data_IF_030354080708
#
_entry.id   IF_030354080708
#
_cell.length_a   1.000
_cell.length_b   1.000
_cell.length_c   1.000
_cell.angle_alpha   90.00
_cell.angle_beta   90.00
_cell.angle_gamma   90.00
#
_symmetry.space_group_name_H-M   'P 1'
#
loop_
_entity.id
_entity.type
_entity.pdbx_description
1 polymer ?
#
# COMPACT_ATOMS: atom_id res chain seq x y z
N UNK A 1 2.28 54.44 14.86
CA UNK A 1 1.66 53.31 14.43
C UNK A 1 2.69 53.28 12.89
N UNK A 2 2.48 52.12 12.63
CA UNK A 2 3.34 51.57 11.25
C UNK A 2 2.01 51.41 9.57
N UNK A 3 2.98 51.64 9.16
CA UNK A 3 1.86 51.31 7.74
C UNK A 3 2.70 50.29 6.92
N UNK A 4 2.33 49.30 6.54
CA UNK A 4 3.05 48.69 5.43
C UNK A 4 2.06 47.79 4.20
N UNK A 5 2.87 47.13 3.64
CA UNK A 5 2.25 46.46 2.65
C UNK A 5 2.77 45.19 2.38
N UNK A 6 2.09 44.02 2.37
CA UNK A 6 2.24 42.73 2.25
C UNK A 6 1.55 42.10 1.28
N UNK A 7 2.17 41.08 0.72
CA UNK A 7 1.45 40.06 -0.56
C UNK A 7 1.66 38.62 0.19
N UNK A 8 0.93 37.94 -0.33
CA UNK A 8 0.91 36.50 -0.10
C UNK A 8 1.30 35.86 -1.39
N UNK A 9 2.21 36.98 -2.54
CA UNK A 9 2.43 36.60 -3.73
C UNK A 9 1.46 36.53 -5.09
N UNK A 10 0.37 36.75 -4.46
CA UNK A 10 -1.14 37.32 -5.06
C UNK A 10 -1.89 38.46 -5.52
N UNK A 11 -2.16 38.95 -4.21
CA UNK A 11 -3.00 39.98 -4.05
C UNK A 11 -2.30 40.81 -2.80
N UNK A 12 -1.86 42.11 -3.18
CA UNK A 12 -1.12 43.21 -2.19
C UNK A 12 -2.23 43.54 -1.26
N UNK A 13 -1.85 43.83 0.31
CA UNK A 13 -2.36 43.91 1.35
C UNK A 13 -2.32 45.41 1.77
N UNK A 14 -2.92 46.26 2.00
CA UNK A 14 -1.78 47.45 2.48
C UNK A 14 -2.69 47.92 3.68
N UNK A 15 -2.10 47.86 4.88
CA UNK A 15 -2.64 48.05 6.35
C UNK A 15 -1.84 49.11 6.49
N UNK A 16 -3.08 50.57 7.00
CA UNK A 16 -2.80 51.21 7.18
C UNK A 16 -2.60 51.72 8.90
N UNK A 17 -1.82 52.49 9.35
CA UNK A 17 -2.09 53.03 11.21
C UNK A 17 -2.02 51.54 12.08
N UNK A 18 -1.16 50.72 11.78
CA UNK A 18 -1.12 49.78 12.79
C UNK A 18 -0.75 49.87 13.68
N UNK A 19 -0.99 49.68 15.20
CA UNK A 19 -0.16 50.22 16.08
C UNK A 19 1.05 49.44 16.93
N UNK A 20 0.90 48.10 16.83
CA UNK A 20 1.50 47.66 17.50
C UNK A 20 2.80 47.19 16.42
N UNK A 21 4.30 46.34 17.27
CA UNK A 21 5.14 46.19 16.33
C UNK A 21 4.78 44.88 15.84
N UNK A 22 3.81 44.06 16.09
CA UNK A 22 3.50 42.88 15.47
C UNK A 22 2.28 43.09 14.71
N UNK A 23 2.43 42.39 13.31
CA UNK A 23 1.18 41.55 12.77
C UNK A 23 1.23 40.47 12.60
N UNK A 24 0.24 39.84 12.77
CA UNK A 24 -0.25 38.62 12.53
C UNK A 24 -1.21 38.01 11.75
N UNK A 25 -1.21 36.91 10.78
CA UNK A 25 -1.86 36.59 9.91
C UNK A 25 -2.24 34.82 10.14
N UNK A 26 -3.19 35.00 11.41
CA UNK A 26 -3.66 33.68 11.33
C UNK A 26 -4.21 32.47 10.48
N UNK A 27 -4.14 31.60 10.30
CA UNK A 27 -4.56 30.78 9.48
C UNK A 27 -4.10 30.79 8.01
N UNK A 28 -2.97 31.62 7.49
CA UNK A 28 -2.36 32.00 6.53
C UNK A 28 -2.72 30.53 5.12
N UNK A 29 -3.38 31.47 4.23
CA UNK A 29 -3.57 30.53 2.92
C UNK A 29 -2.04 30.30 2.66
N UNK A 30 -1.77 29.26 1.47
CA UNK A 30 -0.79 28.95 0.59
C UNK A 30 -0.39 30.01 -0.44
N UNK A 31 0.95 30.54 -0.10
CA UNK A 31 1.60 31.49 -0.53
C UNK A 31 2.80 31.92 -0.07
N UNK A 32 3.69 32.96 -0.74
CA UNK A 32 5.22 33.63 -0.39
C UNK A 32 4.56 34.94 0.28
N UNK A 33 4.68 34.74 1.68
CA UNK A 33 4.51 36.02 2.18
C UNK A 33 5.32 37.21 2.58
N UNK A 34 5.57 38.52 1.76
CA UNK A 34 7.08 39.34 2.10
C UNK A 34 6.28 40.66 2.58
N UNK A 35 7.23 41.83 2.72
CA UNK A 35 6.84 43.13 3.09
C UNK A 35 7.47 43.96 2.01
N UNK A 36 6.87 43.87 1.42
CA UNK A 36 7.28 44.84 0.35
C UNK A 36 7.44 46.79 0.87
N UNK A 37 6.88 47.45 1.52
CA UNK A 37 6.65 48.80 1.79
C UNK A 37 6.13 48.68 3.21
N UNK A 38 7.41 49.69 3.82
CA UNK A 38 6.90 50.20 5.64
C UNK A 38 7.41 51.43 6.12
N UNK A 39 6.47 51.94 6.40
CA UNK A 39 6.65 53.12 6.87
C UNK A 39 6.38 53.65 8.61
N UNK A 40 6.54 54.14 8.94
CA UNK A 40 7.02 54.53 10.43
C UNK A 40 6.05 55.85 10.27
N UNK A 41 5.38 55.96 11.97
CA UNK A 41 4.49 57.16 12.21
C UNK A 41 5.41 58.61 12.09
N UNK A 42 6.59 58.03 11.78
CA UNK A 42 7.89 59.43 11.67
C UNK A 42 8.06 59.24 10.47
N UNK A 43 7.34 59.10 9.90
CA UNK A 43 7.33 59.04 7.59
C UNK A 43 8.45 58.36 7.29
N UNK A 44 9.13 57.79 8.35
CA UNK A 44 10.63 57.17 7.70
C UNK A 44 10.24 55.77 7.46
N UNK A 45 10.89 55.82 5.69
CA UNK A 45 10.65 54.24 4.99
C UNK A 45 11.54 53.27 5.31
N UNK A 46 11.00 52.27 5.34
CA UNK A 46 12.02 50.78 5.42
C UNK A 46 12.91 50.82 4.23
N UNK A 47 14.31 50.53 4.51
CA UNK A 47 14.95 49.80 3.47
C UNK A 47 15.72 48.71 3.63
N UNK A 48 15.23 47.68 5.03
CA UNK A 48 15.02 46.45 5.13
C UNK A 48 14.00 45.98 5.33
N UNK A 49 13.31 44.98 4.82
CA UNK A 49 11.95 44.27 4.92
C UNK A 49 11.43 42.95 5.23
N UNK A 50 12.89 42.03 5.36
CA UNK A 50 13.09 40.79 5.76
C UNK A 50 12.96 40.09 4.74
N UNK A 51 13.60 38.65 4.74
CA UNK A 51 13.20 37.40 4.12
C UNK A 51 12.04 37.33 3.49
N UNK A 52 11.18 36.81 2.37
CA UNK A 52 10.16 36.07 2.30
C UNK A 52 9.74 34.98 3.08
N UNK A 53 8.80 34.54 3.06
CA UNK A 53 8.43 33.43 4.00
C UNK A 53 7.15 32.48 3.51
N UNK A 54 7.44 31.37 3.52
CA UNK A 54 6.70 30.48 2.15
C UNK A 54 5.48 29.79 3.88
N UNK A 55 4.03 29.57 2.78
CA UNK A 55 3.18 28.44 3.54
C UNK A 55 3.28 27.57 2.67
N UNK A 56 3.21 26.38 2.68
CA UNK A 56 3.64 25.06 2.01
C UNK A 56 2.51 24.10 2.42
N UNK A 57 1.06 23.79 1.77
CA UNK A 57 0.70 22.70 2.48
C UNK A 57 1.05 21.54 1.61
N UNK A 58 1.57 20.24 2.50
CA UNK A 58 2.05 19.21 1.39
C UNK A 58 1.00 18.44 1.67
N UNK A 59 0.81 17.36 0.02
CA UNK A 59 -0.30 16.22 -0.28
C UNK A 59 -0.29 15.18 1.04
N UNK A 60 -1.39 14.90 1.50
CA UNK A 60 -1.47 13.55 2.00
C UNK A 60 -0.22 11.97 1.30
N UNK A 61 0.10 11.70 2.00
CA UNK A 61 0.70 10.15 1.00
C UNK A 61 -0.20 9.05 1.08
N UNK A 62 -0.26 8.32 -0.07
CA UNK A 62 -0.50 7.16 -0.12
C UNK A 62 -0.27 5.61 -0.02
N UNK A 63 -0.42 4.46 0.11
CA UNK A 63 -0.27 3.29 -0.01
C UNK A 63 -0.92 2.81 -0.71
N UNK A 64 -0.64 1.81 -2.27
CA UNK A 64 -1.46 0.40 -2.87
C UNK A 64 -0.20 -0.29 -2.75
N UNK A 65 -0.73 -2.06 -2.03
CA UNK A 65 -0.46 -3.33 -2.47
C UNK A 65 -1.02 -3.40 -3.79
N UNK A 66 0.01 -4.34 -4.40
CA UNK A 66 -0.05 -5.46 -5.64
C UNK A 66 0.52 -6.36 -5.68
N UNK A 67 0.60 -7.39 -6.21
CA UNK A 67 1.10 -8.36 -6.67
C UNK A 67 -0.02 -9.62 -5.93
N UNK A 68 0.88 -10.74 -5.25
CA UNK A 68 0.04 -11.91 -4.15
C UNK A 68 -0.35 -12.91 -5.76
N UNK A 69 -1.44 -13.53 -4.95
CA UNK A 69 -1.94 -14.71 -5.81
C UNK A 69 -2.06 -16.06 -5.12
N UNK A 70 -2.23 -16.89 -6.06
CA UNK A 70 -2.79 -18.46 -5.51
C UNK A 70 -1.58 -19.23 -6.25
N UNK A 71 -1.32 -20.24 -5.54
CA UNK A 71 0.28 -21.03 -5.91
C UNK A 71 -0.49 -22.53 -5.14
N UNK A 72 0.27 -23.51 -5.92
CA UNK A 72 0.20 -24.79 -4.75
C UNK A 72 1.61 -25.11 -4.00
N UNK A 73 1.71 -25.98 -3.18
CA UNK A 73 2.55 -26.22 -2.32
C UNK A 73 3.55 -26.61 -3.45
N UNK A 74 4.99 -26.16 -3.17
CA UNK A 74 6.14 -26.52 -3.75
C UNK A 74 6.33 -25.13 -5.15
N UNK A 75 5.70 -24.50 -5.93
CA UNK A 75 5.59 -24.06 -6.65
C UNK A 75 6.09 -22.59 -5.98
N UNK A 76 6.74 -21.46 -6.98
CA UNK A 76 7.44 -20.20 -6.45
C UNK A 76 6.74 -19.33 -6.15
N UNK A 77 6.63 -18.95 -4.64
CA UNK A 77 5.44 -17.91 -4.03
C UNK A 77 5.64 -16.45 -5.27
N UNK A 78 4.31 -15.88 -4.85
CA UNK A 78 4.45 -14.51 -5.38
C UNK A 78 4.96 -13.58 -4.64
N UNK A 79 5.46 -12.12 -5.41
CA UNK A 79 5.56 -10.99 -5.04
C UNK A 79 4.99 -10.72 -4.52
N UNK A 80 4.98 -9.33 -3.46
CA UNK A 80 3.84 -8.52 -3.11
C UNK A 80 4.55 -7.29 -2.82
N UNK A 81 4.07 -5.86 -3.68
CA UNK A 81 4.57 -4.79 -3.37
C UNK A 81 3.87 -3.73 -3.57
N UNK A 82 4.56 -3.05 -2.67
CA UNK A 82 3.81 -1.92 -2.00
C UNK A 82 4.28 -0.36 -2.59
N UNK A 83 3.23 0.25 -3.00
CA UNK A 83 3.61 1.76 -3.68
C UNK A 83 3.09 2.71 -2.96
N UNK A 84 4.07 3.83 -3.03
CA UNK A 84 3.69 5.13 -2.41
C UNK A 84 3.52 6.26 -3.06
N UNK A 85 3.06 7.05 -2.63
CA UNK A 85 2.80 8.65 -2.85
C UNK A 85 3.17 9.46 -2.03
N UNK A 86 3.68 10.83 -2.44
CA UNK A 86 4.27 11.54 -1.51
C UNK A 86 5.90 11.96 -1.24
N UNK A 87 6.53 12.16 -0.40
CA UNK A 87 7.67 12.72 -0.53
C UNK A 87 8.40 11.12 0.44
N UNK A 88 9.85 11.01 -0.53
CA UNK A 88 10.78 9.82 0.13
C UNK A 88 11.67 10.84 1.19
N UNK A 89 12.20 10.35 2.40
CA UNK A 89 12.14 8.61 2.73
C UNK A 89 10.62 8.47 3.62
N UNK A 90 10.21 7.15 3.52
CA UNK A 90 8.95 6.81 3.60
C UNK A 90 9.51 6.24 5.41
N UNK A 91 8.77 6.33 6.38
CA UNK A 91 8.38 5.20 7.60
C UNK A 91 6.93 4.60 7.13
N UNK A 92 6.72 3.54 7.74
CA UNK A 92 5.55 2.31 7.94
C UNK A 92 5.85 1.29 7.81
N UNK A 93 4.11 1.05 8.55
CA UNK A 93 4.15 -0.58 9.08
C UNK A 93 3.15 -1.27 8.34
N UNK A 94 3.98 -2.50 8.19
CA UNK A 94 2.82 -3.65 7.17
C UNK A 94 2.60 -4.66 8.29
N UNK A 95 1.67 -5.58 7.18
CA UNK A 95 1.33 -6.76 7.99
C UNK A 95 0.75 -7.44 6.96
N UNK A 96 1.58 -9.18 6.98
CA UNK A 96 1.09 -10.64 6.32
C UNK A 96 -0.54 -10.85 6.73
N UNK A 97 -1.18 -9.98 8.07
CA UNK A 97 -2.33 -10.78 8.42
C UNK A 97 -2.20 -11.14 9.66
N UNK A 98 -0.80 -11.31 10.09
CA UNK A 98 -0.45 -12.31 11.96
C UNK A 98 0.59 -10.82 13.03
N UNK A 99 1.86 -10.92 11.77
CA UNK A 99 3.08 -9.62 12.66
C UNK A 99 2.82 -8.79 11.61
N UNK A 100 2.82 -7.41 12.44
CA UNK A 100 3.21 -6.11 11.80
C UNK A 100 4.92 -6.03 11.92
N UNK A 101 5.05 -5.87 10.54
CA UNK A 101 6.35 -4.85 10.10
C UNK A 101 6.60 -3.75 9.85
N UNK A 102 7.49 -3.14 10.67
CA UNK A 102 8.14 -1.75 10.67
C UNK A 102 9.25 -1.45 9.94
N UNK A 103 9.12 -0.31 8.73
CA UNK A 103 10.27 -0.03 8.39
C UNK A 103 10.67 1.73 8.17
N UNK A 104 11.11 1.94 8.44
CA UNK A 104 12.02 3.16 8.91
C UNK A 104 12.89 3.49 7.54
N UNK A 105 12.51 4.80 7.40
CA UNK A 105 13.41 5.73 6.24
C UNK A 105 13.79 4.58 5.01
N UNK A 106 12.79 4.28 4.38
CA UNK A 106 12.54 4.00 2.92
C UNK A 106 12.65 4.87 2.00
N UNK A 107 14.07 4.56 1.14
CA UNK A 107 14.16 5.59 0.05
C UNK A 107 13.31 5.97 -1.29
N UNK A 108 12.87 5.03 -1.05
CA UNK A 108 12.24 5.02 -2.94
C UNK A 108 10.53 4.46 -2.89
N UNK A 109 9.81 5.08 -3.57
CA UNK A 109 8.05 4.58 -3.96
C UNK A 109 8.06 3.37 -4.15
N UNK A 110 8.52 2.58 -3.92
CA UNK A 110 8.17 1.35 -3.80
C UNK A 110 8.99 0.13 -3.07
N UNK A 111 8.23 -0.86 -2.50
CA UNK A 111 8.79 -1.73 -1.10
C UNK A 111 8.11 -3.21 -1.65
N UNK A 112 9.27 -4.08 -1.83
CA UNK A 112 8.96 -5.53 -2.57
C UNK A 112 9.09 -6.44 -2.11
N UNK A 113 8.37 -7.38 -1.04
CA UNK A 113 8.82 -8.20 -0.32
C UNK A 113 9.18 -9.36 -1.39
N UNK A 114 9.56 -10.29 -1.24
CA UNK A 114 10.04 -11.23 -2.79
C UNK A 114 9.53 -12.66 -2.04
N UNK A 115 8.83 -13.33 -3.01
CA UNK A 115 8.52 -15.16 -2.10
C UNK A 115 7.92 -14.87 -1.46
N UNK A 116 6.79 -14.11 -1.65
CA UNK A 116 5.98 -13.55 0.07
C UNK A 116 5.43 -14.85 0.71
N UNK A 117 5.16 -15.29 1.55
CA UNK A 117 4.49 -16.38 2.22
C UNK A 117 2.95 -16.22 2.14
N UNK A 118 1.64 -17.59 2.96
CA UNK A 118 1.12 -17.43 2.92
C UNK A 118 0.21 -16.11 3.56
N UNK A 119 -0.24 -15.10 3.45
CA UNK A 119 -1.08 -14.18 4.02
C UNK A 119 -1.98 -12.82 3.67
N UNK A 120 -1.96 -12.13 4.22
CA UNK A 120 -2.99 -10.70 3.69
C UNK A 120 -2.30 -9.66 3.72
N UNK A 121 -1.36 -9.19 3.09
CA UNK A 121 -0.42 -7.89 3.11
C UNK A 121 -1.07 -6.89 2.87
N UNK A 122 -1.02 -5.91 3.68
CA UNK A 122 -1.16 -4.54 3.86
C UNK A 122 -0.77 -3.59 4.47
N UNK A 123 -0.30 -2.49 3.81
CA UNK A 123 0.43 -1.14 4.77
C UNK A 123 -0.88 -0.51 5.98
N UNK A 124 -0.53 -0.09 6.94
CA UNK A 124 -1.08 -0.28 8.63
C UNK A 124 -1.19 1.62 9.02
N UNK A 125 0.13 2.05 8.86
CA UNK A 125 0.40 2.63 8.44
C UNK A 125 1.19 3.36 8.05
N UNK A 126 1.80 4.89 7.63
CA UNK A 126 2.34 5.46 6.66
C UNK A 126 2.71 7.34 7.02
N UNK A 127 3.99 7.27 6.73
CA UNK A 127 4.32 8.93 7.09
C UNK A 127 5.42 8.93 5.72
N UNK A 128 5.56 10.32 5.47
CA UNK A 128 6.35 10.67 4.36
C UNK A 128 7.66 11.22 4.79
N UNK A 129 8.13 12.15 4.56
CA UNK A 129 9.48 13.21 4.96
C UNK A 129 9.12 14.20 5.34
N UNK A 130 7.71 14.96 4.71
CA UNK A 130 7.06 16.17 5.74
C UNK A 130 6.56 15.91 6.93
N UNK A 131 6.46 14.70 7.23
CA UNK A 131 5.95 14.00 8.40
C UNK A 131 4.38 14.12 8.21
N UNK A 132 3.81 14.27 6.81
CA UNK A 132 2.60 13.80 6.24
C UNK A 132 1.89 12.49 7.29
N UNK A 133 1.01 12.29 7.22
CA UNK A 133 0.33 11.04 7.54
C UNK A 133 -0.53 10.66 7.01
N UNK A 134 -0.58 9.08 6.34
CA UNK A 134 -1.60 8.85 5.38
C UNK A 134 -2.81 8.37 5.84
N UNK A 135 -4.29 8.79 5.04
CA UNK A 135 -5.22 8.75 5.60
C UNK A 135 -5.99 7.69 4.59
N UNK A 136 -5.37 7.22 3.22
CA UNK A 136 -5.48 5.89 2.79
C UNK A 136 -4.71 5.20 2.57
N UNK A 137 -4.66 3.83 2.67
CA UNK A 137 -3.68 2.90 2.40
C UNK A 137 -3.79 1.60 1.90
N UNK A 138 -4.91 1.90 0.88
CA UNK A 138 -4.99 0.53 -0.21
C UNK A 138 -5.93 -0.36 0.93
N UNK A 139 -6.24 -1.30 -0.21
CA UNK A 139 -7.32 -2.56 0.34
C UNK A 139 -6.14 -3.54 0.22
N UNK A 140 -5.61 -4.53 0.90
CA UNK A 140 -4.57 -5.69 1.23
C UNK A 140 -4.90 -6.90 0.06
N UNK A 141 -3.96 -7.58 -0.53
CA UNK A 141 -3.26 -8.12 -1.63
C UNK A 141 -3.02 -9.67 -0.68
N UNK A 142 -3.58 -10.87 -1.06
CA UNK A 142 -4.17 -12.18 -0.45
C UNK A 142 -2.70 -13.01 -1.33
N UNK A 143 -1.70 -13.34 -0.51
CA UNK A 143 -0.91 -14.94 -1.08
C UNK A 143 -1.53 -16.38 -0.32
N UNK A 144 -1.95 -16.97 -1.46
CA UNK A 144 -2.82 -18.27 -0.80
C UNK A 144 -1.80 -19.45 -1.49
N UNK A 145 -1.66 -20.03 -0.69
CA UNK A 145 -0.43 -21.56 -1.23
C UNK A 145 -1.85 -22.77 -0.61
N UNK A 146 -2.41 -23.75 -1.96
CA UNK A 146 -2.70 -24.57 -1.36
C UNK A 146 -2.29 -25.88 -1.54
N UNK A 147 -2.87 -26.79 -0.67
CA UNK A 147 -2.22 -28.18 -0.42
C UNK A 147 -2.05 -28.62 -1.71
N UNK A 148 -1.39 -29.81 -2.11
CA UNK A 148 -1.72 -30.84 -3.14
C UNK A 148 -2.84 -31.66 -3.26
N UNK A 149 -3.46 -31.95 -4.20
CA UNK A 149 -4.16 -32.79 -4.67
C UNK A 149 -3.71 -34.30 -4.13
N UNK A 150 -4.36 -35.37 -3.33
CA UNK A 150 -4.37 -36.80 -3.29
C UNK A 150 -5.03 -37.73 -3.56
N UNK A 151 -4.72 -39.11 -4.02
CA UNK A 151 -5.76 -40.10 -4.40
C UNK A 151 -5.33 -41.09 -3.77
N UNK A 152 -6.40 -41.97 -2.70
CA UNK A 152 -6.18 -42.96 -2.60
C UNK A 152 -7.18 -43.87 -3.22
N UNK A 153 -6.75 -45.25 -3.54
CA UNK A 153 -7.88 -46.14 -3.89
C UNK A 153 -8.14 -47.55 -3.22
N UNK A 154 -9.20 -47.95 -3.44
CA UNK A 154 -9.86 -49.10 -2.64
C UNK A 154 -10.89 -49.71 -3.49
N UNK A 155 -10.82 -51.07 -2.55
CA UNK A 155 -11.93 -52.02 -3.28
C UNK A 155 -10.95 -53.05 -4.23
N UNK A 156 -11.45 -53.45 -5.13
CA UNK A 156 -10.72 -54.41 -5.26
C UNK A 156 -10.93 -56.28 -4.82
N UNK A 157 -10.32 -57.02 -5.77
CA UNK A 157 -10.71 -58.36 -4.56
C UNK A 157 -9.98 -59.36 -5.61
N UNK A 158 -10.42 -60.70 -5.58
CA UNK A 158 -10.60 -61.97 -6.33
C UNK A 158 -12.02 -62.97 -5.99
N UNK A 159 -12.04 -62.90 -7.52
CA UNK A 159 -13.60 -63.76 -6.87
C UNK A 159 -13.47 -65.00 -8.09
N UNK A 160 -14.35 -65.74 -7.71
CA UNK A 160 -15.01 -67.13 -8.64
C UNK A 160 -15.10 -66.72 -10.38
N UNK A 161 -15.03 -67.29 -10.85
CA UNK A 161 -15.14 -67.43 -12.70
C UNK A 161 -16.76 -67.66 -11.91
N UNK A 162 -17.30 -66.62 -13.00
CA UNK A 162 -18.78 -66.11 -13.22
C UNK A 162 -19.35 -65.30 -12.31
N UNK A 163 -18.73 -64.76 -10.87
CA UNK A 163 -19.52 -64.40 -9.61
C UNK A 163 -19.31 -62.72 -10.55
N UNK A 164 -20.04 -61.73 -9.67
CA UNK A 164 -19.90 -60.34 -9.86
C UNK A 164 -18.60 -60.07 -9.70
N UNK A 165 -18.02 -58.99 -10.51
CA UNK A 165 -16.87 -58.50 -10.26
C UNK A 165 -16.98 -57.55 -8.91
N UNK A 166 -15.86 -56.94 -8.44
CA UNK A 166 -15.45 -56.22 -7.00
C UNK A 166 -15.45 -54.77 -7.73
N UNK A 167 -15.68 -53.94 -6.72
CA UNK A 167 -16.16 -52.14 -7.37
C UNK A 167 -13.87 -52.24 -6.93
N UNK A 168 -13.91 -50.99 -7.63
CA UNK A 168 -12.58 -50.14 -7.31
C UNK A 168 -12.94 -48.56 -7.23
N UNK A 169 -12.86 -48.19 -6.16
CA UNK A 169 -13.02 -46.71 -5.76
C UNK A 169 -11.53 -45.76 -5.27
N UNK A 170 -11.74 -44.47 -6.08
CA UNK A 170 -11.03 -44.06 -6.41
C UNK A 170 -11.60 -42.68 -5.08
N UNK A 171 -10.53 -42.40 -4.11
CA UNK A 171 -11.28 -41.22 -3.59
C UNK A 171 -9.95 -40.04 -3.37
N UNK A 172 -10.45 -39.06 -3.80
CA UNK A 172 -9.60 -37.39 -3.77
C UNK A 172 -9.87 -36.84 -2.61
N UNK A 173 -8.67 -35.98 -2.53
CA UNK A 173 -8.63 -34.35 -1.53
C UNK A 173 -7.85 -33.36 -2.44
N UNK A 174 -8.84 -32.60 -2.16
CA UNK A 174 -8.25 -30.84 -2.74
C UNK A 174 -9.19 -30.47 -3.42
N UNK A 175 -9.50 -29.97 -4.09
CA UNK A 175 -10.79 -28.96 -4.90
C UNK A 175 -11.44 -29.42 -6.23
N UNK A 176 -11.97 -29.90 -6.05
CA UNK A 176 -12.63 -30.12 -7.47
C UNK A 176 -13.64 -28.68 -8.44
N UNK A 177 -13.07 -29.68 -9.76
CA UNK A 177 -13.49 -30.80 -10.49
C UNK A 177 -12.17 -31.57 -10.60
N UNK A 178 -12.09 -32.87 -11.02
CA UNK A 178 -10.51 -33.45 -10.82
C UNK A 178 -10.26 -33.76 -12.29
N UNK A 179 -9.50 -34.22 -12.86
CA UNK A 179 -8.88 -34.35 -13.69
C UNK A 179 -7.83 -35.54 -13.86
N UNK A 180 -7.45 -36.78 -13.80
CA UNK A 180 -6.56 -37.61 -13.42
C UNK A 180 -6.92 -38.49 -14.19
N UNK A 181 -5.99 -39.99 -14.35
CA UNK A 181 -5.77 -40.54 -15.21
C UNK A 181 -5.43 -42.19 -14.56
N UNK A 182 -5.98 -43.06 -14.97
CA UNK A 182 -5.97 -44.55 -14.00
C UNK A 182 -5.33 -45.06 -14.77
N UNK A 183 -5.00 -46.79 -14.63
CA UNK A 183 -4.71 -48.06 -15.71
C UNK A 183 -5.20 -49.00 -14.58
N UNK A 184 -5.63 -49.82 -15.52
CA UNK A 184 -5.95 -51.44 -15.14
C UNK A 184 -4.91 -51.60 -15.39
N UNK A 185 -3.55 -51.82 -15.79
CA UNK A 185 -2.43 -52.17 -16.06
C UNK A 185 -2.22 -52.53 -17.75
N UNK A 186 -3.28 -52.34 -18.59
CA UNK A 186 -3.53 -52.35 -19.86
C UNK A 186 -3.62 -51.16 -20.75
N UNK A 187 -4.59 -50.15 -20.44
CA UNK A 187 -4.74 -48.74 -20.83
C UNK A 187 -5.16 -48.04 -20.35
N UNK A 188 -4.21 -46.37 -20.10
CA UNK A 188 -4.50 -45.50 -19.38
C UNK A 188 -6.01 -45.01 -19.85
N UNK A 189 -6.96 -44.75 -19.08
CA UNK A 189 -7.80 -43.95 -19.23
C UNK A 189 -7.70 -42.58 -18.71
N UNK A 190 -8.19 -41.18 -19.42
CA UNK A 190 -8.14 -40.22 -19.12
C UNK A 190 -8.90 -39.85 -18.24
N UNK A 191 -9.94 -39.07 -17.10
CA UNK A 191 -11.13 -38.78 -16.46
C UNK A 191 -10.78 -37.36 -16.70
N UNK A 192 -11.72 -36.13 -17.33
CA UNK A 192 -12.05 -34.89 -17.46
C UNK A 192 -13.03 -34.35 -16.39
N UNK A 193 -12.86 -33.20 -15.58
CA UNK A 193 -13.93 -32.56 -14.71
C UNK A 193 -14.92 -33.70 -14.16
N UNK A 194 -14.24 -34.36 -13.13
CA UNK A 194 -14.81 -35.41 -12.31
C UNK A 194 -15.09 -34.33 -11.18
#
# INVERSE_FOLDING_TARGET
PFTFTSTDGVTPVNVVTHPTTTFTITNAPIGTYSVTALTDANTCVGTSLGTPVNVIVNPLPTAVASGGGTVCVGSPLPNVTFTFTGTAPFTFTYTDGVTPVNVVNHPTTTFTINNAPAGAYQVTALTDANTCVATSLGAPVNVIVNPLPTAVISGGGSVCAGSPLPNVTFTFTGTAPFTFTYTDGVTPVNVVNH
#
